data_IF_742275334128
#
_entry.id   IF_742275334128
#
_cell.length_a   1.000
_cell.length_b   1.000
_cell.length_c   1.000
_cell.angle_alpha   90.00
_cell.angle_beta   90.00
_cell.angle_gamma   90.00
#
_symmetry.space_group_name_H-M   'P 1'
#
loop_
_entity.id
_entity.type
_entity.pdbx_description
1 polymer ?
#
# COMPACT_ATOMS: atom_id res chain seq x y z
N UNK A 1 14.29 27.98 2.00
CA UNK A 1 13.74 27.35 0.76
C UNK A 1 12.66 26.45 1.57
N UNK A 2 11.54 26.32 0.96
CA UNK A 2 10.69 25.09 1.62
C UNK A 2 10.90 24.16 0.71
N UNK A 3 10.82 22.88 1.19
CA UNK A 3 10.86 21.45 0.54
C UNK A 3 10.11 21.23 -0.09
N UNK A 4 10.32 21.36 -0.77
CA UNK A 4 8.78 21.33 -2.49
C UNK A 4 8.76 19.83 -1.82
N UNK A 5 7.11 20.12 -1.63
CA UNK A 5 6.68 18.59 -1.62
C UNK A 5 6.39 18.13 -2.72
N UNK A 6 7.20 16.76 -3.27
CA UNK A 6 6.90 15.89 -4.18
C UNK A 6 5.66 15.34 -4.37
N UNK A 7 4.91 15.63 -5.06
CA UNK A 7 3.21 15.30 -5.60
C UNK A 7 3.90 14.05 -5.50
N UNK A 8 2.91 13.24 -4.49
CA UNK A 8 2.70 11.74 -4.52
C UNK A 8 2.71 10.85 -6.27
N UNK A 9 1.54 12.05 -6.81
CA UNK A 9 1.35 11.17 -8.48
C UNK A 9 3.27 10.81 -8.91
N UNK A 10 3.86 11.72 -8.72
CA UNK A 10 5.41 11.51 -9.16
C UNK A 10 6.02 10.08 -8.58
N UNK A 11 5.72 9.05 -7.91
CA UNK A 11 6.25 8.43 -6.63
C UNK A 11 5.63 6.72 -7.31
N UNK A 12 4.71 7.28 -7.95
CA UNK A 12 3.92 6.49 -8.25
C UNK A 12 4.59 5.32 -9.69
N UNK A 13 5.16 5.56 -10.63
CA UNK A 13 6.36 5.32 -11.76
C UNK A 13 7.72 4.65 -11.03
N UNK A 14 7.77 4.56 -9.98
CA UNK A 14 9.17 4.21 -8.95
C UNK A 14 8.69 3.36 -8.24
N UNK A 15 9.44 2.19 -8.24
CA UNK A 15 9.50 1.27 -6.61
C UNK A 15 9.77 2.03 -5.60
N UNK A 16 9.13 1.20 -4.48
CA UNK A 16 9.22 2.46 -3.22
C UNK A 16 10.68 2.19 -2.86
N UNK A 17 11.07 3.17 -1.98
CA UNK A 17 12.22 3.22 -1.69
C UNK A 17 12.69 2.22 -0.55
N UNK A 18 11.71 1.49 0.18
CA UNK A 18 11.61 0.47 0.81
C UNK A 18 12.63 -1.02 0.30
N UNK A 19 12.16 -0.68 -1.10
CA UNK A 19 12.40 -1.98 -2.33
C UNK A 19 14.12 -1.76 -2.49
N UNK A 20 14.02 -0.57 -2.98
CA UNK A 20 15.76 -0.02 -3.37
C UNK A 20 16.95 -0.30 -1.08
N UNK A 21 16.31 0.10 -0.43
CA UNK A 21 16.77 -0.57 0.56
C UNK A 21 17.42 -1.81 0.98
N UNK A 22 16.42 -2.48 0.67
CA UNK A 22 16.27 -4.28 1.06
C UNK A 22 17.31 -4.68 0.12
N UNK A 23 17.11 -4.16 -1.22
CA UNK A 23 18.37 -4.94 -2.05
C UNK A 23 19.54 -4.43 -1.88
N UNK A 24 19.72 -3.16 -1.44
CA UNK A 24 21.12 -2.19 -1.18
C UNK A 24 22.03 -3.69 0.23
N UNK A 25 21.07 -3.71 0.69
CA UNK A 25 21.52 -4.23 2.06
C UNK A 25 22.09 -5.82 2.01
N UNK A 26 21.27 -5.67 1.12
CA UNK A 26 22.00 -7.68 0.87
C UNK A 26 23.15 -7.76 -0.48
N UNK A 27 23.33 -6.53 -1.21
CA UNK A 27 24.46 -6.49 -1.70
C UNK A 27 25.70 -6.07 -0.97
N UNK A 28 25.54 -5.50 0.05
CA UNK A 28 26.62 -5.45 1.45
C UNK A 28 27.46 -6.70 1.72
N UNK A 29 26.61 -7.64 2.05
CA UNK A 29 27.14 -8.91 2.66
C UNK A 29 28.17 -9.82 1.59
N UNK A 30 27.77 -9.67 0.55
CA UNK A 30 28.89 -10.66 -0.30
C UNK A 30 29.65 -10.15 -1.16
N UNK A 31 31.10 -9.88 -0.70
CA UNK A 31 32.08 -9.33 -1.83
C UNK A 31 32.35 -10.02 -3.12
N UNK A 32 31.23 -10.78 -3.14
CA UNK A 32 31.43 -11.63 -5.01
C UNK A 32 30.70 -10.52 -5.87
N UNK A 33 31.33 -10.41 -7.36
CA UNK A 33 30.75 -9.66 -8.32
C UNK A 33 29.54 -10.34 -8.97
N UNK A 34 28.37 -9.43 -7.96
CA UNK A 34 27.34 -9.68 -8.47
C UNK A 34 26.60 -9.50 -10.04
N UNK A 35 26.30 -10.91 -10.29
CA UNK A 35 25.96 -10.97 -11.65
C UNK A 35 24.77 -9.76 -11.63
N UNK A 36 24.11 -9.46 -12.71
CA UNK A 36 23.82 -8.10 -12.88
C UNK A 36 22.01 -8.64 -12.45
N UNK A 37 21.62 -8.41 -11.37
CA UNK A 37 20.38 -9.05 -10.71
C UNK A 37 19.42 -8.50 -11.51
N UNK A 38 18.68 -9.46 -12.13
CA UNK A 38 17.50 -9.39 -12.83
C UNK A 38 16.50 -8.61 -11.91
N UNK A 39 15.74 -8.11 -12.62
CA UNK A 39 14.77 -6.64 -12.16
C UNK A 39 13.39 -7.84 -11.25
N UNK A 40 13.41 -7.53 -10.55
CA UNK A 40 12.51 -8.30 -9.56
C UNK A 40 11.04 -8.19 -9.89
N UNK A 41 10.74 -6.92 -10.19
CA UNK A 41 9.41 -6.34 -10.88
C UNK A 41 9.01 -7.01 -12.38
N UNK A 42 10.10 -7.49 -13.10
CA UNK A 42 10.31 -7.62 -14.30
C UNK A 42 9.15 -8.70 -15.13
N UNK A 43 8.93 -9.69 -14.16
CA UNK A 43 8.08 -10.26 -14.39
C UNK A 43 6.81 -10.53 -13.55
N UNK A 44 6.92 -9.58 -12.44
CA UNK A 44 5.85 -9.63 -11.89
C UNK A 44 4.40 -9.73 -11.90
N UNK A 45 3.41 -10.41 -11.02
CA UNK A 45 2.09 -10.57 -11.50
C UNK A 45 1.16 -9.68 -9.99
N UNK A 46 1.72 -9.57 -9.31
CA UNK A 46 1.51 -8.86 -7.95
C UNK A 46 1.16 -7.13 -8.01
N UNK A 47 0.11 -6.75 -7.68
CA UNK A 47 -0.13 -5.16 -7.27
C UNK A 47 0.07 -5.09 -5.62
N UNK A 48 0.48 -4.38 -5.31
CA UNK A 48 0.16 -3.57 -4.02
C UNK A 48 -1.27 -2.18 -4.19
N UNK A 49 -2.35 -2.12 -3.79
CA UNK A 49 -3.34 -1.20 -4.20
C UNK A 49 -3.33 -0.58 -3.21
N UNK A 50 -3.04 0.69 -2.87
CA UNK A 50 -3.14 1.62 -1.73
C UNK A 50 -4.34 2.45 -1.68
N UNK A 51 -4.30 3.09 -0.61
CA UNK A 51 -5.22 4.44 -0.89
C UNK A 51 -6.64 4.08 -0.56
N UNK A 52 -6.88 2.70 -0.36
CA UNK A 52 -8.32 2.59 0.00
C UNK A 52 -8.93 3.04 1.41
N UNK A 53 -10.33 3.16 1.17
CA UNK A 53 -10.91 3.30 2.15
C UNK A 53 -11.04 2.17 3.26
N UNK A 54 -11.16 2.35 4.48
CA UNK A 54 -11.42 1.26 5.31
C UNK A 54 -12.47 0.42 5.25
N UNK A 55 -13.23 0.93 4.25
CA UNK A 55 -14.65 0.25 4.68
C UNK A 55 -15.13 -0.37 2.98
N UNK A 56 -14.15 -0.56 2.49
CA UNK A 56 -13.92 -1.01 0.93
C UNK A 56 -14.02 -2.59 1.35
N UNK A 57 -14.82 -3.20 0.51
CA UNK A 57 -14.67 -4.56 1.00
C UNK A 57 -13.78 -5.84 -0.17
N UNK A 58 -14.00 -6.67 0.27
CA UNK A 58 -12.78 -7.53 -0.70
C UNK A 58 -13.99 -8.13 -2.15
N UNK A 59 -14.86 -7.96 -2.12
CA UNK A 59 -16.16 -8.24 -3.11
C UNK A 59 -15.59 -7.39 -4.06
N UNK A 60 -15.90 -5.88 -3.40
CA UNK A 60 -15.78 -4.62 -4.40
C UNK A 60 -14.32 -4.19 -5.08
N UNK A 61 -13.30 -4.72 -4.30
CA UNK A 61 -12.01 -4.86 -4.90
C UNK A 61 -11.73 -6.29 -6.47
N UNK A 62 -12.81 -7.14 -5.88
CA UNK A 62 -12.79 -8.29 -6.60
C UNK A 62 -13.00 -7.77 -7.86
N UNK A 63 -14.29 -7.14 -8.11
CA UNK A 63 -15.08 -6.95 -8.95
C UNK A 63 -14.02 -6.16 -9.94
N UNK A 64 -13.59 -5.01 -9.48
CA UNK A 64 -13.23 -3.96 -10.00
C UNK A 64 -11.92 -4.55 -10.60
N UNK A 65 -10.86 -4.99 -10.17
CA UNK A 65 -9.85 -5.83 -10.71
C UNK A 65 -9.83 -6.78 -11.62
N UNK A 66 -10.81 -7.53 -11.35
CA UNK A 66 -11.01 -8.98 -12.19
C UNK A 66 -11.58 -8.03 -13.61
N UNK A 67 -11.92 -7.00 -13.99
CA UNK A 67 -12.10 -6.47 -15.03
C UNK A 67 -10.83 -6.37 -16.20
N UNK A 68 -9.59 -6.70 -15.80
CA UNK A 68 -8.33 -6.38 -16.32
C UNK A 68 -7.78 -8.09 -16.25
N UNK A 69 -8.03 -9.08 -15.69
CA UNK A 69 -7.24 -10.00 -16.10
C UNK A 69 -8.32 -11.13 -14.76
N UNK A 70 -7.77 -12.48 -14.88
CA UNK A 70 -7.85 -13.37 -13.95
C UNK A 70 -7.10 -13.26 -12.69
N UNK A 71 -7.60 -13.34 -11.22
CA UNK A 71 -7.20 -13.21 -10.53
C UNK A 71 -7.11 -14.06 -9.86
N UNK A 72 -5.42 -14.57 -9.41
CA UNK A 72 -5.00 -15.38 -8.88
C UNK A 72 -5.18 -15.40 -7.29
N UNK A 73 -5.39 -14.44 -6.92
CA UNK A 73 -5.06 -13.73 -5.04
C UNK A 73 -5.51 -13.06 -4.74
N UNK A 74 -6.30 -12.90 -3.72
CA UNK A 74 -6.48 -11.22 -3.31
C UNK A 74 -6.48 -11.60 -1.90
N UNK A 75 -5.44 -10.74 -1.14
CA UNK A 75 -5.64 -10.32 -0.07
C UNK A 75 -5.36 -9.25 0.19
N UNK A 76 -6.50 -8.93 1.81
CA UNK A 76 -7.16 -7.37 2.41
C UNK A 76 -5.83 -7.44 2.76
N UNK A 77 -5.10 -5.76 3.09
CA UNK A 77 -4.32 -5.92 4.43
C UNK A 77 -5.24 -4.94 5.88
N UNK A 78 -5.14 -5.67 6.59
CA UNK A 78 -5.65 -5.91 7.94
C UNK A 78 -4.77 -5.36 9.24
N UNK A 79 -5.33 -4.51 9.76
CA UNK A 79 -5.01 -3.87 11.41
C UNK A 79 -4.36 -4.92 11.75
N UNK A 80 -3.08 -4.92 12.24
CA UNK A 80 -2.13 -5.95 12.96
C UNK A 80 -3.21 -6.41 14.66
N UNK A 81 -4.11 -5.60 15.27
CA UNK A 81 -4.09 -5.73 16.49
C UNK A 81 -5.86 -6.35 16.14
N UNK A 82 -6.27 -5.20 15.33
CA UNK A 82 -8.05 -5.82 15.20
C UNK A 82 -8.23 -6.54 14.37
N UNK A 83 -7.44 -6.78 13.06
CA UNK A 83 -7.55 -7.95 12.20
C UNK A 83 -8.79 -7.26 11.30
N UNK A 84 -9.26 -5.74 11.26
CA UNK A 84 -9.87 -5.37 10.56
C UNK A 84 -9.43 -4.68 9.46
N UNK A 85 -9.83 -4.31 8.00
CA UNK A 85 -9.03 -3.51 6.86
C UNK A 85 -8.91 -2.58 7.52
N UNK A 86 -7.50 -2.53 6.70
CA UNK A 86 -6.78 -1.20 6.82
C UNK A 86 -6.07 -0.11 6.02
N UNK A 87 -7.14 -0.25 4.49
CA UNK A 87 -6.91 0.18 3.61
C UNK A 87 -5.68 -0.02 2.49
N UNK A 88 -5.31 -1.09 2.26
CA UNK A 88 -4.71 -1.75 1.41
C UNK A 88 -4.98 -2.91 0.94
N UNK A 89 -4.61 -3.38 -0.49
CA UNK A 89 -4.65 -5.07 -0.41
C UNK A 89 -3.59 -5.77 -1.24
N UNK A 90 -3.10 -7.02 -1.63
CA UNK A 90 -2.49 -7.16 -2.77
C UNK A 90 -3.12 -8.05 -3.59
N UNK A 91 -3.36 -7.97 -4.93
CA UNK A 91 -4.30 -8.58 -6.27
C UNK A 91 -2.87 -9.18 -6.98
N UNK A 92 -2.71 -10.40 -7.02
CA UNK A 92 -2.24 -11.10 -7.75
C UNK A 92 -2.89 -12.11 -9.10
N UNK A 93 -2.47 -11.51 -10.20
CA UNK A 93 -2.64 -12.00 -11.27
C UNK A 93 -2.27 -12.85 -11.67
N UNK A 94 -2.82 -14.32 -13.07
CA UNK A 94 -2.03 -15.07 -13.45
C UNK A 94 -0.99 -14.72 -14.51
N UNK A 95 -0.71 -13.24 -15.26
CA UNK A 95 0.04 -12.95 -15.87
C UNK A 95 0.76 -11.55 -15.42
N UNK A 96 1.90 -11.56 -15.99
CA UNK A 96 2.66 -9.91 -15.85
C UNK A 96 1.69 -9.18 -16.70
N UNK A 97 1.28 -9.79 -17.70
CA UNK A 97 0.61 -8.62 -18.63
C UNK A 97 -0.95 -7.68 -18.45
N UNK A 98 -1.44 -8.27 -17.94
CA UNK A 98 -2.63 -8.41 -16.77
C UNK A 98 -2.71 -7.61 -15.31
N UNK A 99 -1.22 -7.79 -15.21
CA UNK A 99 -0.45 -6.91 -13.66
C UNK A 99 -0.45 -5.32 -14.08
N UNK A 100 0.12 -5.35 -15.48
CA UNK A 100 0.56 -3.87 -16.14
C UNK A 100 -0.89 -3.47 -16.96
N UNK A 101 -1.58 -4.33 -17.17
CA UNK A 101 -3.41 -3.29 -17.88
C UNK A 101 -4.12 -2.81 -16.53
N UNK A 102 -3.70 -4.02 -15.26
CA UNK A 102 -4.59 -3.12 -14.13
C UNK A 102 -4.03 -1.85 -13.66
N UNK A 103 -2.42 -1.81 -13.90
CA UNK A 103 -1.94 -0.35 -13.60
C UNK A 103 -2.58 0.73 -14.40
N UNK A 104 -2.46 0.38 -15.68
CA UNK A 104 -2.71 1.32 -17.00
C UNK A 104 -4.03 1.68 -16.74
N UNK A 105 -4.97 0.79 -16.15
CA UNK A 105 -6.60 1.38 -16.58
C UNK A 105 -7.11 1.31 -15.02
N UNK A 106 -6.69 0.81 -14.08
CA UNK A 106 -7.84 0.79 -13.16
C UNK A 106 -6.69 1.59 -11.88
N UNK A 107 -5.75 1.55 -12.40
CA UNK A 107 -4.63 2.32 -11.20
C UNK A 107 -5.16 4.13 -11.31
N UNK A 108 -5.10 4.47 -10.59
CA UNK A 108 -5.73 6.39 -10.50
C UNK A 108 -7.35 6.40 -10.70
N UNK A 109 -7.89 5.34 -10.64
CA UNK A 109 -9.27 5.30 -11.07
C UNK A 109 -9.86 5.82 -9.38
N UNK A 110 -10.96 5.88 -9.83
CA UNK A 110 -11.91 5.91 -8.60
C UNK A 110 -12.86 4.77 -7.76
N UNK A 111 -12.37 4.54 -6.60
CA UNK A 111 -13.14 3.34 -5.96
C UNK A 111 -13.47 3.69 -4.80
N UNK A 112 -15.21 4.26 -4.26
CA UNK A 112 -15.86 4.04 -3.30
C UNK A 112 -15.03 5.59 -3.32
N UNK A 113 -15.23 6.52 -4.12
CA UNK A 113 -14.77 8.01 -4.16
C UNK A 113 -13.53 8.21 -3.85
N UNK A 114 -12.94 7.27 -3.81
CA UNK A 114 -11.37 7.51 -3.50
C UNK A 114 -10.69 7.39 -4.62
N UNK A 115 -9.46 7.89 -5.22
CA UNK A 115 -8.42 7.82 -6.29
C UNK A 115 -7.45 6.21 -5.55
N UNK A 116 -7.45 5.07 -6.18
CA UNK A 116 -6.68 4.29 -5.93
C UNK A 116 -5.49 3.98 -6.50
N UNK A 117 -4.40 3.60 -5.63
CA UNK A 117 -3.02 3.53 -5.85
C UNK A 117 -2.60 2.04 -6.43
N UNK A 118 -1.93 1.81 -7.73
CA UNK A 118 -1.29 0.50 -8.18
C UNK A 118 -0.25 0.46 -7.94
N UNK A 119 0.35 -0.22 -7.66
CA UNK A 119 2.62 -0.40 -7.80
C UNK A 119 2.64 -2.06 -8.09
N UNK A 120 3.52 -2.06 -8.91
CA UNK A 120 3.92 -4.07 -8.74
C UNK A 120 4.83 -4.40 -7.61
N UNK A 121 4.26 -5.20 -7.32
CA UNK A 121 5.05 -5.80 -6.21
C UNK A 121 5.64 -7.24 -6.15
N UNK A 122 6.75 -7.10 -5.99
CA UNK A 122 8.07 -8.64 -5.91
C UNK A 122 6.69 -9.89 -5.77
N UNK A 123 6.04 -9.94 -4.70
CA UNK A 123 5.37 -11.32 -4.65
C UNK A 123 4.85 -10.83 -2.93
N UNK A 124 3.62 -11.14 -2.92
CA UNK A 124 3.05 -11.66 -1.28
C UNK A 124 3.62 -12.81 -0.59
N UNK A 125 3.99 -12.42 0.51
CA UNK A 125 4.19 -12.96 1.44
C UNK A 125 3.61 -13.00 2.80
N UNK A 126 3.57 -14.20 3.53
CA UNK A 126 2.24 -14.32 4.80
C UNK A 126 3.64 -12.90 6.14
N UNK A 127 2.45 -12.56 6.47
CA UNK A 127 3.01 -11.18 7.01
C UNK A 127 2.56 -9.84 6.10
N UNK A 128 2.71 -9.77 5.17
CA UNK A 128 3.20 -8.67 4.91
C UNK A 128 1.57 -7.99 4.86
N UNK A 129 0.22 -8.70 5.09
CA UNK A 129 -1.23 -8.20 4.90
C UNK A 129 -1.45 -7.49 5.80
N UNK A 130 -0.67 -7.59 7.28
CA UNK A 130 -0.14 -6.49 8.60
C UNK A 130 -0.34 -5.49 8.02
N UNK A 131 -0.77 -4.38 8.78
CA UNK A 131 -0.32 -2.63 9.15
C UNK A 131 1.05 -2.88 9.87
N UNK A 132 1.93 -1.79 9.17
CA UNK A 132 3.17 -2.01 10.14
C UNK A 132 3.18 -0.44 10.95
N UNK A 133 1.89 0.48 11.38
CA UNK A 133 2.15 1.08 12.09
C UNK A 133 2.06 1.01 13.43
N UNK A 134 2.61 1.97 14.39
CA UNK A 134 3.15 1.12 15.92
C UNK A 134 1.02 1.29 16.37
N UNK A 135 0.42 1.88 16.32
CA UNK A 135 -0.93 1.26 16.36
C UNK A 135 -1.85 0.08 15.74
N UNK A 136 -1.15 -0.54 14.60
CA UNK A 136 -1.58 -1.71 13.73
C UNK A 136 -2.13 -1.51 12.40
N UNK A 137 -2.50 -0.40 12.46
CA UNK A 137 -2.60 0.03 10.34
C UNK A 137 -1.71 0.82 10.10
N UNK A 138 -1.69 1.21 8.72
CA UNK A 138 -0.70 1.52 8.29
C UNK A 138 0.52 2.49 8.45
N UNK A 139 1.59 3.06 8.18
CA UNK A 139 2.61 3.98 8.82
C UNK A 139 1.68 5.42 8.59
N UNK A 140 1.40 5.51 7.38
CA UNK A 140 1.02 6.69 6.80
C UNK A 140 -0.74 7.52 8.08
N UNK A 141 -1.16 6.12 8.67
CA UNK A 141 -2.37 6.70 9.10
C UNK A 141 -2.19 6.98 10.76
N UNK A 142 -0.66 7.04 10.65
CA UNK A 142 -0.32 6.41 12.37
C UNK A 142 -0.44 8.61 13.08
N UNK A 143 0.57 9.57 12.23
CA UNK A 143 0.84 10.43 12.44
C UNK A 143 0.20 11.65 11.44
N UNK A 144 -1.09 10.91 10.42
CA UNK A 144 -1.59 11.95 9.77
C UNK A 144 -2.63 13.36 9.80
N UNK A 145 -2.60 14.23 9.76
CA UNK A 145 -2.77 15.81 10.20
C UNK A 145 -4.13 15.83 9.51
N UNK A 146 -4.23 15.48 8.64
CA UNK A 146 -5.22 15.76 7.44
C UNK A 146 -6.22 14.65 7.55
N UNK A 147 -7.34 15.23 7.69
CA UNK A 147 -8.85 14.48 8.31
C UNK A 147 -9.50 13.46 7.00
N UNK A 148 -9.53 12.47 7.22
CA UNK A 148 -9.69 11.42 6.22
C UNK A 148 -10.79 10.33 6.32
N UNK A 149 -12.02 11.01 6.17
CA UNK A 149 -13.09 10.02 6.73
C UNK A 149 -12.99 8.53 6.50
N UNK A 150 -12.82 8.51 4.73
CA UNK A 150 -12.71 7.10 4.77
C UNK A 150 -11.40 6.20 5.53
N UNK A 151 -10.57 6.66 5.58
CA UNK A 151 -9.80 6.10 6.71
C UNK A 151 -9.53 6.45 8.02
N UNK A 152 -10.68 6.62 8.85
CA UNK A 152 -11.02 6.56 9.99
C UNK A 152 -10.80 8.19 10.74
N UNK A 153 -10.48 9.03 9.82
CA UNK A 153 -10.84 10.74 10.31
C UNK A 153 -9.15 10.98 10.31
N UNK A 154 -8.75 11.56 11.41
CA UNK A 154 -7.18 11.44 11.96
C UNK A 154 -6.10 10.69 12.08
N UNK A 155 -5.01 10.84 12.01
CA UNK A 155 -3.98 10.00 12.43
C UNK A 155 -4.15 9.41 13.61
N UNK A 156 -4.35 8.02 14.03
CA UNK A 156 -4.50 7.07 15.42
C UNK A 156 -3.63 8.15 16.66
N UNK A 157 -2.52 8.60 16.20
CA UNK A 157 -1.35 9.25 16.98
C UNK A 157 -2.28 10.41 17.95
N UNK A 158 -1.96 11.70 16.80
CA UNK A 158 -3.19 12.74 16.63
C UNK A 158 -4.88 12.36 17.39
N UNK A 159 -5.41 11.64 17.24
CA UNK A 159 -6.47 11.31 17.81
C UNK A 159 -6.61 11.16 19.55
N UNK A 160 -5.69 10.27 19.59
CA UNK A 160 -5.54 10.21 21.32
C UNK A 160 -4.78 10.88 21.76
N UNK A 161 -4.05 12.25 21.32
CA UNK A 161 -3.77 13.45 21.75
C UNK A 161 -4.53 14.57 21.76
N UNK A 162 -6.06 14.37 21.17
CA UNK A 162 -6.96 15.48 21.22
C UNK A 162 -7.79 14.67 22.21
N UNK A 163 -8.22 13.61 22.49
CA UNK A 163 -8.63 12.82 23.01
C UNK A 163 -8.48 13.09 24.63
N UNK A 164 -7.29 13.43 24.57
CA UNK A 164 -6.77 13.19 26.46
C UNK A 164 -7.12 14.69 26.85
N UNK A 165 -6.57 15.97 25.83
CA UNK A 165 -7.05 17.57 25.67
C UNK A 165 -8.29 17.42 26.11
N UNK A 166 -8.81 16.71 25.50
CA UNK A 166 -10.88 16.76 26.10
C UNK A 166 -11.04 16.02 27.46
N UNK A 167 -10.29 15.27 27.94
CA UNK A 167 -10.91 14.54 29.01
C UNK A 167 -9.94 15.06 30.17
N UNK A 168 -9.29 15.92 29.27
CA UNK A 168 -8.46 16.99 31.08
C UNK A 168 -8.92 18.27 30.95
N UNK A 169 -10.36 18.94 29.83
CA UNK A 169 -10.78 19.87 30.26
C UNK A 169 -12.19 19.83 30.92
N UNK A 170 -13.06 18.81 31.40
CA UNK A 170 -13.54 18.96 32.29
C UNK A 170 -13.25 18.86 33.60
#
# INVERSE_FOLDING_TARGET
MRPQVRSTVERLDRPSAYYHSRNKRRRDRDDEPAEPAEDPLANATTLYVGNLSFYTTEEQVYELFSKCGEIKRLVMGLDRFNKTPCGFCFVEYYTHQDALDCMKYIGGTKLDERVIRTDLDPGFEEGRQYGRGKSGGQVRDEYREDFDEGRGGLGRAVRDERGEEYAEGR
#
